data_IF_228522803794
#
_entry.id   IF_228522803794
#
_cell.length_a   1.000
_cell.length_b   1.000
_cell.length_c   1.000
_cell.angle_alpha   90.00
_cell.angle_beta   90.00
_cell.angle_gamma   90.00
#
_symmetry.space_group_name_H-M   'P 1'
#
loop_
_entity.id
_entity.type
_entity.pdbx_description
1 polymer ?
#
# COMPACT_ATOMS: atom_id res chain seq x y z
N UNK A 1 10.70 5.84 -13.22
CA UNK A 1 9.67 6.66 -12.71
C UNK A 1 10.26 7.85 -13.84
N UNK A 2 8.91 8.23 -14.60
CA UNK A 2 9.14 9.83 -14.99
C UNK A 2 9.75 10.61 -14.09
N UNK A 3 9.90 11.93 -14.49
CA UNK A 3 11.17 12.78 -13.18
C UNK A 3 9.31 13.95 -13.14
N UNK A 4 8.26 13.80 -13.91
CA UNK A 4 7.25 14.27 -13.56
C UNK A 4 6.33 13.36 -12.12
N UNK A 5 6.57 11.74 -12.25
CA UNK A 5 6.07 11.00 -11.15
C UNK A 5 6.85 11.38 -10.21
N UNK A 6 7.94 11.58 -9.77
CA UNK A 6 9.03 12.22 -8.68
C UNK A 6 8.55 13.51 -8.18
N UNK A 7 8.50 14.53 -9.07
CA UNK A 7 8.19 15.99 -8.55
C UNK A 7 6.82 15.68 -7.78
N UNK A 8 5.78 14.73 -8.22
CA UNK A 8 4.35 14.84 -8.00
C UNK A 8 4.56 14.10 -6.77
N UNK A 9 5.45 13.28 -6.42
CA UNK A 9 5.52 11.98 -5.01
C UNK A 9 5.95 12.94 -4.00
N UNK A 10 6.72 13.77 -4.45
CA UNK A 10 7.60 14.64 -3.39
C UNK A 10 6.82 15.49 -2.56
N UNK A 11 6.06 16.15 -3.61
CA UNK A 11 5.01 17.60 -3.29
C UNK A 11 3.67 16.89 -2.79
N UNK A 12 3.27 16.02 -2.72
CA UNK A 12 2.47 15.34 -1.85
C UNK A 12 3.14 14.76 -0.60
N UNK A 13 4.64 14.82 -0.63
CA UNK A 13 4.68 14.17 0.68
C UNK A 13 4.79 12.47 1.18
N UNK A 14 4.49 11.54 -0.23
CA UNK A 14 3.80 10.34 0.07
C UNK A 14 5.26 9.60 0.68
N UNK A 15 5.22 8.82 1.32
CA UNK A 15 5.96 7.45 1.82
C UNK A 15 5.45 6.38 1.09
N UNK A 16 4.47 5.76 0.46
CA UNK A 16 4.50 4.81 -0.34
C UNK A 16 3.65 5.20 -1.98
N UNK A 17 4.79 3.82 -2.70
CA UNK A 17 3.98 4.23 -3.84
C UNK A 17 3.20 2.79 -4.37
N UNK A 18 2.44 2.98 -5.08
CA UNK A 18 1.73 1.72 -5.54
C UNK A 18 1.36 2.24 -7.04
N UNK A 19 0.18 1.34 -8.07
CA UNK A 19 -0.60 1.40 -8.85
C UNK A 19 -1.97 1.53 -8.95
N UNK A 20 -2.86 1.58 -7.69
CA UNK A 20 -3.72 1.14 -7.54
C UNK A 20 -4.85 1.94 -6.60
N UNK A 21 -3.75 1.99 -5.01
CA UNK A 21 -4.86 2.68 -3.89
C UNK A 21 -5.63 3.77 -4.40
N UNK A 22 -5.33 4.97 -5.54
CA UNK A 22 -6.22 6.18 -5.15
C UNK A 22 -7.51 5.64 -6.28
N UNK A 23 -7.11 4.79 -7.29
CA UNK A 23 -8.49 3.91 -8.03
C UNK A 23 -9.67 3.15 -6.99
N UNK A 24 -9.02 2.60 -6.72
CA UNK A 24 -9.65 1.64 -5.44
C UNK A 24 -10.59 2.92 -4.11
N UNK A 25 -9.76 3.66 -3.79
CA UNK A 25 -10.73 4.80 -2.66
C UNK A 25 -11.42 5.55 -3.42
N UNK A 26 -11.26 6.66 -5.04
CA UNK A 26 -12.32 7.17 -5.49
C UNK A 26 -13.76 5.81 -5.98
N UNK A 27 -13.21 4.82 -6.30
CA UNK A 27 -14.58 3.92 -6.35
C UNK A 27 -15.36 3.91 -4.76
N UNK A 28 -14.18 3.69 -3.85
CA UNK A 28 -15.13 3.32 -2.55
C UNK A 28 -16.06 4.85 -2.57
N UNK A 29 -15.37 6.25 -2.13
CA UNK A 29 -16.31 7.12 -1.90
C UNK A 29 -17.34 7.42 -3.05
N UNK A 30 -17.38 6.82 -3.88
CA UNK A 30 -18.63 6.94 -4.59
C UNK A 30 -19.80 6.18 -4.49
N UNK A 31 -19.93 5.30 -3.58
CA UNK A 31 -20.64 4.57 -2.99
C UNK A 31 -20.45 4.62 -1.58
N UNK A 32 -19.40 5.91 -0.66
CA UNK A 32 -19.58 5.96 0.60
C UNK A 32 -19.06 4.60 1.32
N UNK A 33 -18.50 3.67 0.78
CA UNK A 33 -17.95 2.83 1.50
C UNK A 33 -16.30 2.72 2.23
N UNK A 34 -16.28 2.75 3.38
CA UNK A 34 -15.48 2.38 4.31
C UNK A 34 -14.28 1.86 3.74
N UNK A 35 -12.89 2.35 3.74
CA UNK A 35 -11.81 1.65 2.81
C UNK A 35 -10.40 1.86 3.59
N UNK A 36 -9.73 0.49 3.89
CA UNK A 36 -8.57 0.52 4.66
C UNK A 36 -7.21 0.19 3.65
N UNK A 37 -6.12 0.64 3.23
CA UNK A 37 -5.32 0.44 2.59
C UNK A 37 -4.09 -0.16 3.56
N UNK A 38 -3.64 -1.09 3.17
CA UNK A 38 -2.31 -2.00 3.68
C UNK A 38 -1.42 -2.61 2.59
N UNK A 39 -0.49 -1.68 2.63
CA UNK A 39 0.44 -1.86 1.57
C UNK A 39 1.97 -2.33 2.04
N UNK A 40 2.84 -3.10 1.85
CA UNK A 40 3.70 -4.01 2.09
C UNK A 40 4.91 -3.40 0.86
N UNK A 41 6.18 -3.19 1.58
CA UNK A 41 7.39 -2.61 1.06
C UNK A 41 7.92 -3.85 0.60
N UNK A 42 7.82 -3.70 -1.07
CA UNK A 42 8.90 -4.74 -1.99
C UNK A 42 10.01 -4.12 -2.27
N UNK A 43 10.44 -2.88 -2.67
CA UNK A 43 11.40 -1.97 -3.38
C UNK A 43 11.48 -0.69 -2.60
N UNK A 44 12.75 0.00 -2.08
CA UNK A 44 13.20 0.96 -1.95
C UNK A 44 12.72 2.28 -3.22
N UNK A 45 12.28 3.11 -3.85
CA UNK A 45 12.20 3.45 -4.90
C UNK A 45 13.55 4.95 -4.63
N UNK A 46 14.05 5.42 -3.89
CA UNK A 46 15.08 6.48 -3.75
C UNK A 46 16.22 5.72 -3.00
N UNK A 47 16.53 4.08 -2.84
CA UNK A 47 17.24 3.23 -3.07
C UNK A 47 18.50 3.16 -4.14
N UNK A 48 19.32 2.32 -3.21
CA UNK A 48 20.73 2.09 -4.83
C UNK A 48 20.29 0.64 -5.63
N UNK A 49 19.69 0.02 -5.21
CA UNK A 49 19.17 -1.28 -6.30
C UNK A 49 17.89 -0.40 -7.04
N UNK A 50 18.03 -1.72 -8.40
CA UNK A 50 16.97 -1.70 -9.48
C UNK A 50 15.68 -1.71 -8.92
N UNK A 51 14.91 -1.12 -8.81
CA UNK A 51 13.35 -1.34 -8.44
C UNK A 51 12.67 -3.08 -8.75
N UNK A 52 12.57 -3.09 -10.02
CA UNK A 52 11.96 -4.11 -10.35
C UNK A 52 12.84 -5.36 -9.78
N UNK A 53 14.07 -5.69 -9.78
CA UNK A 53 15.20 -6.46 -9.11
C UNK A 53 14.62 -6.97 -7.48
N UNK A 54 14.78 -5.73 -6.63
CA UNK A 54 14.55 -5.59 -5.66
C UNK A 54 13.13 -6.11 -5.35
N UNK A 55 11.93 -5.60 -6.13
CA UNK A 55 10.75 -6.08 -5.89
C UNK A 55 11.06 -7.72 -6.12
N UNK A 56 11.33 -8.07 -7.33
CA UNK A 56 11.26 -9.82 -7.41
C UNK A 56 11.95 -10.41 -6.24
N UNK A 57 12.83 -10.15 -6.02
CA UNK A 57 13.90 -10.78 -4.70
C UNK A 57 12.88 -10.37 -3.13
N UNK A 58 12.26 -9.63 -2.88
CA UNK A 58 11.66 -9.38 -1.70
C UNK A 58 10.25 -9.73 -1.74
N UNK A 59 9.72 -9.79 -2.79
CA UNK A 59 8.49 -10.35 -3.48
C UNK A 59 7.15 -11.61 -2.38
N UNK A 60 8.67 -12.62 -2.11
CA UNK A 60 8.00 -14.05 -1.63
C UNK A 60 7.98 -13.29 0.11
N UNK A 61 9.28 -12.81 0.61
CA UNK A 61 9.29 -12.41 2.35
C UNK A 61 8.27 -11.71 2.49
N UNK A 62 8.05 -10.39 1.42
CA UNK A 62 7.33 -9.45 1.65
C UNK A 62 5.33 -9.71 1.90
N UNK A 63 5.46 -10.30 0.53
CA UNK A 63 4.16 -11.16 0.69
C UNK A 63 3.59 -12.11 1.73
N UNK A 64 4.63 -12.80 2.30
CA UNK A 64 4.27 -13.65 3.44
C UNK A 64 4.21 -12.47 4.83
N UNK A 65 4.66 -11.39 4.97
CA UNK A 65 4.73 -10.72 5.77
C UNK A 65 3.81 -10.07 6.03
N UNK A 66 2.70 -9.96 4.84
CA UNK A 66 1.20 -8.66 4.01
C UNK A 66 0.44 -9.76 4.35
N UNK A 67 0.35 -10.99 4.19
CA UNK A 67 -0.32 -12.41 4.51
C UNK A 67 -0.47 -12.28 6.19
N UNK A 68 0.40 -11.95 7.08
CA UNK A 68 0.26 -12.05 8.57
C UNK A 68 -0.08 -11.04 8.65
N UNK A 69 0.04 -10.04 8.33
CA UNK A 69 -0.66 -8.56 8.47
C UNK A 69 -1.87 -8.62 8.57
N UNK A 70 -2.26 -9.05 7.62
CA UNK A 70 -3.61 -9.26 7.12
C UNK A 70 -4.39 -9.79 7.78
N UNK A 71 -4.07 -10.42 8.38
CA UNK A 71 -4.71 -11.83 9.03
C UNK A 71 -4.83 -11.36 10.71
N UNK A 72 -3.76 -10.31 11.07
CA UNK A 72 -4.16 -9.89 12.29
C UNK A 72 -5.35 -8.95 11.96
N UNK A 73 -5.40 -8.06 11.05
CA UNK A 73 -6.04 -7.04 10.97
C UNK A 73 -7.45 -7.71 10.72
N UNK A 74 -7.98 -8.85 10.16
CA UNK A 74 -9.36 -9.38 9.92
C UNK A 74 -9.87 -9.93 11.32
N UNK A 75 -8.58 -10.23 12.51
CA UNK A 75 -9.10 -11.05 13.70
C UNK A 75 -9.17 -9.62 14.27
N UNK A 76 -8.60 -8.56 14.01
CA UNK A 76 -8.58 -7.09 15.16
C UNK A 76 -10.41 -6.85 14.61
N UNK A 77 -10.72 -6.70 13.45
CA UNK A 77 -11.77 -5.94 12.94
C UNK A 77 -13.26 -7.19 13.47
N UNK A 78 -12.75 -8.43 13.71
CA UNK A 78 -13.91 -9.18 13.96
C UNK A 78 -14.70 -9.60 14.92
N UNK A 79 -16.09 -8.39 14.87
CA UNK A 79 -16.96 -8.56 16.40
C UNK A 79 -16.80 -6.68 16.45
N UNK A 80 -16.26 -5.86 15.90
CA UNK A 80 -16.40 -4.51 15.90
C UNK A 80 -17.34 -3.80 14.79
N UNK A 81 -17.53 -2.71 15.80
CA UNK A 81 -18.07 -2.10 14.56
C UNK A 81 -16.96 -1.04 14.31
N UNK A 82 -17.69 0.13 12.96
CA UNK A 82 -16.84 0.92 12.04
C UNK A 82 -16.48 1.91 13.20
N UNK A 83 -17.12 2.17 14.83
CA UNK A 83 -16.73 3.08 15.38
C UNK A 83 -15.57 2.89 16.38
N UNK A 84 -15.31 1.31 16.58
CA UNK A 84 -14.80 0.78 17.56
C UNK A 84 -13.51 0.57 16.68
N UNK A 85 -12.88 0.83 15.39
CA UNK A 85 -12.03 1.05 14.76
C UNK A 85 -10.95 2.34 15.14
#
# INVERSE_FOLDING_TARGET
>A
MSPQDEASILANGATIKDMEGAAVAYVADLFSVPVIFVKAVTDIVDGEKPTAEEFLQNLVAVTASLDQAVSQVIDFINGKCLSDL
#
